data_IF_409197484564
#
_entry.id   IF_409197484564
#
_cell.length_a   1.000
_cell.length_b   1.000
_cell.length_c   1.000
_cell.angle_alpha   90.00
_cell.angle_beta   90.00
_cell.angle_gamma   90.00
#
_symmetry.space_group_name_H-M   'P 1'
#
loop_
_entity.id
_entity.type
_entity.pdbx_description
1 polymer ?
#
# COMPACT_ATOMS: atom_id res chain seq x y z
N UNK A 1 22.03 -13.19 -10.30
CA UNK A 1 23.32 -12.68 -11.31
C UNK A 1 22.95 -10.98 -11.41
N UNK A 2 21.48 -10.19 -11.34
CA UNK A 2 21.68 -8.85 -11.22
C UNK A 2 22.40 -7.80 -10.16
N UNK A 3 21.91 -8.57 -8.73
CA UNK A 3 22.50 -8.03 -7.62
C UNK A 3 24.02 -8.10 -7.24
N UNK A 4 24.21 -9.16 -8.11
CA UNK A 4 26.33 -9.33 -7.43
C UNK A 4 27.02 -8.19 -8.70
N UNK A 5 25.94 -7.80 -9.53
CA UNK A 5 26.80 -6.88 -10.44
C UNK A 5 26.48 -5.36 -9.96
N UNK A 6 25.61 -4.94 -9.10
CA UNK A 6 25.50 -3.96 -8.11
C UNK A 6 25.74 -3.89 -6.87
N UNK A 7 26.69 -5.06 -6.46
CA UNK A 7 27.27 -5.17 -5.51
C UNK A 7 28.36 -3.81 -4.60
N UNK A 8 28.05 -3.44 -3.49
CA UNK A 8 29.18 -2.50 -3.26
C UNK A 8 28.91 -0.51 -4.06
N UNK A 9 27.52 -0.54 -4.72
CA UNK A 9 27.16 0.62 -5.11
C UNK A 9 25.34 0.96 -4.56
N UNK A 10 25.46 2.44 -4.36
CA UNK A 10 24.40 2.89 -3.95
C UNK A 10 23.86 3.34 -5.37
N UNK A 11 22.33 2.04 -5.58
CA UNK A 11 21.32 2.01 -6.88
C UNK A 11 19.81 2.33 -6.61
N UNK A 12 18.91 2.88 -7.11
CA UNK A 12 17.84 2.83 -7.63
C UNK A 12 17.45 2.29 -8.68
N UNK A 13 16.48 1.70 -8.98
CA UNK A 13 16.62 1.02 -10.06
C UNK A 13 14.68 1.12 -10.39
N UNK A 14 14.41 1.97 -11.29
CA UNK A 14 12.93 2.57 -11.34
C UNK A 14 12.54 1.43 -12.39
N UNK A 15 11.52 0.85 -11.87
CA UNK A 15 10.93 -0.65 -13.17
C UNK A 15 9.20 -0.64 -12.55
N UNK A 16 8.70 -1.12 -13.76
CA UNK A 16 7.42 -0.43 -14.24
C UNK A 16 7.11 -1.98 -14.95
N UNK A 17 5.80 -1.80 -16.04
CA UNK A 17 5.01 -2.85 -16.66
C UNK A 17 4.57 -3.88 -16.04
N UNK A 18 4.15 -3.78 -14.59
CA UNK A 18 3.20 -4.95 -13.90
C UNK A 18 2.28 -4.60 -12.87
N UNK A 19 1.88 -3.50 -13.56
CA UNK A 19 0.67 -3.46 -12.75
C UNK A 19 0.10 -3.55 -11.14
N UNK A 20 1.42 -2.97 -10.37
CA UNK A 20 1.42 -3.00 -9.05
C UNK A 20 2.72 -2.38 -8.58
N UNK A 21 2.69 -1.89 -7.61
CA UNK A 21 3.33 -0.93 -6.62
C UNK A 21 4.24 -1.53 -5.11
N UNK A 22 5.90 -1.05 -5.50
CA UNK A 22 6.61 -2.25 -4.43
C UNK A 22 8.05 -1.38 -4.59
N UNK A 23 8.14 -1.31 -3.17
CA UNK A 23 9.67 -1.13 -2.75
C UNK A 23 10.67 -2.34 -2.19
N UNK A 24 11.20 -3.02 -3.47
CA UNK A 24 12.11 -4.13 -2.71
C UNK A 24 13.64 -3.31 -2.25
N UNK A 25 13.79 -3.93 -1.59
CA UNK A 25 15.02 -3.32 -1.10
C UNK A 25 16.16 -4.17 -0.37
N UNK A 26 16.97 -4.66 -0.91
CA UNK A 26 18.70 -5.33 -0.14
C UNK A 26 19.75 -4.45 -0.45
N UNK A 27 20.19 -4.60 1.12
CA UNK A 27 21.24 -3.39 1.04
C UNK A 27 21.07 -2.30 0.72
N UNK A 28 21.94 -1.53 0.12
CA UNK A 28 21.98 -0.41 -1.17
C UNK A 28 21.69 0.01 -2.23
N UNK A 29 21.16 -1.22 -2.81
CA UNK A 29 19.79 -1.40 -4.17
C UNK A 29 18.14 -1.21 -3.81
N UNK A 30 17.82 -0.75 -4.38
CA UNK A 30 16.57 -0.10 -3.99
C UNK A 30 15.75 -0.73 -5.30
N UNK A 31 14.75 -0.95 -5.57
CA UNK A 31 13.76 -1.56 -6.96
C UNK A 31 12.66 -1.07 -6.68
N UNK A 32 12.28 0.47 -6.85
CA UNK A 32 11.02 0.99 -6.97
C UNK A 32 10.37 0.34 -8.44
N UNK A 33 9.64 -0.69 -7.73
CA UNK A 33 8.49 -1.12 -8.94
C UNK A 33 6.83 -0.41 -8.86
N UNK A 34 6.98 0.23 -9.93
CA UNK A 34 5.97 1.71 -9.96
C UNK A 34 4.35 1.41 -10.29
N UNK A 35 3.31 1.74 -9.84
CA UNK A 35 1.91 1.35 -9.92
C UNK A 35 2.01 1.97 -11.42
N UNK A 36 1.19 2.04 -11.74
CA UNK A 36 0.49 2.51 -13.41
C UNK A 36 -0.51 3.51 -13.09
N UNK A 37 -0.22 4.50 -14.10
CA UNK A 37 -1.79 5.93 -14.37
C UNK A 37 -2.75 4.79 -14.33
N UNK A 38 -3.04 3.86 -15.71
CA UNK A 38 -3.75 3.17 -15.31
C UNK A 38 -4.58 2.50 -14.53
N UNK A 39 -3.86 2.34 -13.73
CA UNK A 39 -5.09 1.02 -12.71
C UNK A 39 -4.03 -0.12 -13.37
N UNK A 40 -4.93 -1.13 -13.16
CA UNK A 40 -5.16 -2.56 -13.94
C UNK A 40 -5.64 -2.71 -15.12
N UNK A 41 -4.95 -2.22 -16.09
CA UNK A 41 -4.85 -2.51 -17.13
C UNK A 41 -6.25 -1.59 -17.73
N UNK A 42 -6.25 -0.79 -17.11
CA UNK A 42 -7.53 0.19 -17.47
C UNK A 42 -8.91 -0.12 -16.93
N UNK A 43 -9.13 -1.29 -16.07
CA UNK A 43 -10.18 -1.76 -15.41
C UNK A 43 -10.99 -1.12 -14.50
N UNK A 44 -9.79 0.10 -13.60
CA UNK A 44 -10.62 0.66 -12.79
C UNK A 44 -9.61 1.93 -12.27
N UNK A 45 -9.52 2.17 -10.80
CA UNK A 45 -9.14 3.13 -10.68
C UNK A 45 -7.51 2.99 -9.39
N UNK A 46 -7.26 1.44 -9.88
CA UNK A 46 -6.38 0.94 -8.57
C UNK A 46 -5.71 -0.15 -9.67
N UNK A 47 -4.34 -0.43 -9.15
CA UNK A 47 -3.62 -1.12 -9.71
C UNK A 47 -3.96 -2.86 -9.00
N UNK A 48 -3.20 -3.70 -9.40
CA UNK A 48 -3.73 -5.21 -9.30
C UNK A 48 -3.61 -5.30 -7.74
N UNK A 49 -2.41 -4.59 -6.70
CA UNK A 49 -2.66 -4.39 -5.57
C UNK A 49 -3.08 -3.43 -4.41
N UNK A 50 -4.39 -3.09 -5.26
CA UNK A 50 -4.76 -1.87 -4.51
C UNK A 50 -4.52 -0.63 -5.08
N UNK A 51 -3.24 -0.72 -5.01
CA UNK A 51 -2.57 1.16 -4.93
C UNK A 51 -3.43 1.76 -6.22
N UNK A 52 -3.86 2.87 -5.58
CA UNK A 52 -4.78 3.98 -6.56
C UNK A 52 -3.66 4.39 -8.32
N UNK A 53 -4.14 4.61 -9.07
CA UNK A 53 -3.52 4.98 -10.31
C UNK A 53 -3.02 5.93 -9.82
N UNK A 54 -1.58 6.16 -10.53
CA UNK A 54 -0.40 7.41 -10.44
C UNK A 54 0.86 7.05 -10.67
N UNK A 55 1.86 7.68 -9.64
CA UNK A 55 3.23 7.78 -10.52
C UNK A 55 4.27 8.21 -8.75
N UNK A 56 5.43 7.59 -9.54
CA UNK A 56 6.30 8.33 -8.35
C UNK A 56 6.92 9.68 -8.80
N UNK A 57 7.14 10.11 -7.53
CA UNK A 57 7.63 11.63 -7.21
C UNK A 57 9.04 11.30 -6.50
N UNK A 58 9.98 11.40 -7.62
CA UNK A 58 11.83 11.21 -7.10
C UNK A 58 12.19 12.78 -7.17
N UNK A 59 12.56 13.29 -5.51
CA UNK A 59 13.64 14.71 -5.39
C UNK A 59 15.21 14.10 -5.40
N UNK A 60 15.45 14.82 -6.36
CA UNK A 60 17.44 14.39 -5.96
C UNK A 60 17.68 15.46 -5.76
N UNK A 61 19.11 15.58 -5.01
CA UNK A 61 19.85 16.54 -4.10
C UNK A 61 20.88 15.59 -4.38
N UNK A 62 21.45 15.95 -4.83
CA UNK A 62 23.09 15.67 -5.43
C UNK A 62 23.68 13.89 -5.36
N UNK A 63 23.76 13.51 -4.59
CA UNK A 63 23.67 12.11 -4.62
C UNK A 63 22.70 11.61 -3.36
N UNK A 64 22.11 12.50 -3.16
CA UNK A 64 20.48 11.78 -2.42
C UNK A 64 19.71 11.83 -3.02
N UNK A 65 18.59 10.65 -3.15
CA UNK A 65 17.29 10.66 -3.26
C UNK A 65 16.46 10.42 -2.31
N UNK A 66 15.39 10.93 -2.71
CA UNK A 66 13.93 11.03 -2.04
C UNK A 66 12.85 10.65 -2.60
N UNK A 67 11.66 9.66 -2.36
CA UNK A 67 11.15 9.22 -3.15
C UNK A 67 9.51 9.62 -2.70
N UNK A 68 7.75 9.25 -2.74
CA UNK A 68 7.12 9.30 -2.53
C UNK A 68 5.96 8.81 -3.77
N UNK A 69 4.88 8.30 -3.54
CA UNK A 69 4.08 8.16 -4.49
C UNK A 69 2.98 9.26 -4.26
N UNK A 70 2.19 9.43 -5.60
CA UNK A 70 1.40 10.31 -6.26
C UNK A 70 0.16 9.65 -6.81
N UNK A 71 -1.06 9.07 -5.98
CA UNK A 71 -2.13 8.53 -6.57
C UNK A 71 -2.82 10.23 -7.31
N UNK A 72 -3.32 9.96 -8.63
CA UNK A 72 -3.74 11.16 -9.64
C UNK A 72 -5.26 11.45 -8.96
N UNK A 73 -5.80 12.41 -8.97
CA UNK A 73 -7.22 13.30 -8.64
C UNK A 73 -7.21 13.08 -7.00
N UNK A 74 -5.96 12.81 -6.48
CA UNK A 74 -6.28 13.01 -4.87
C UNK A 74 -4.71 13.60 -3.87
N UNK A 75 -4.93 14.46 -3.12
CA UNK A 75 -3.86 14.70 -2.40
C UNK A 75 -2.50 13.66 -2.19
N UNK A 76 -1.19 14.51 -1.82
CA UNK A 76 0.34 13.69 -1.92
C UNK A 76 0.21 13.03 -0.71
N UNK A 77 -0.56 13.14 0.10
CA UNK A 77 -0.75 13.12 1.50
C UNK A 77 -1.55 11.76 1.44
N UNK A 78 -2.26 11.33 0.36
CA UNK A 78 -3.26 9.88 0.31
C UNK A 78 -2.19 8.85 -0.10
N UNK A 79 -1.84 8.26 1.04
CA UNK A 79 -0.77 6.79 1.15
C UNK A 79 -1.15 5.95 1.56
N UNK A 80 -2.05 5.66 2.11
CA UNK A 80 -3.05 4.83 2.77
C UNK A 80 -4.47 4.27 3.19
N UNK A 81 -5.15 3.11 2.66
CA UNK A 81 -6.29 2.96 2.66
C UNK A 81 -6.70 2.05 4.38
N UNK A 82 -7.74 2.26 4.91
CA UNK A 82 -8.36 1.24 6.08
C UNK A 82 -9.40 0.63 5.55
N UNK A 83 -9.32 -0.66 5.64
CA UNK A 83 -11.02 -1.36 5.64
C UNK A 83 -11.13 -2.39 6.80
N UNK A 84 -12.39 -2.59 7.30
CA UNK A 84 -12.86 -3.51 8.48
C UNK A 84 -13.57 -4.25 7.95
N UNK A 85 -13.64 -5.63 7.89
CA UNK A 85 -14.20 -6.97 8.00
C UNK A 85 -14.81 -7.35 9.17
N UNK A 86 -16.50 -8.08 9.57
CA UNK A 86 -16.97 -8.11 10.71
C UNK A 86 -15.99 -10.01 10.88
N UNK A 87 -15.34 -10.13 11.49
CA UNK A 87 -14.98 -11.67 11.91
C UNK A 87 -15.61 -12.14 12.83
N UNK A 88 -15.78 -12.07 13.73
CA UNK A 88 -16.79 -12.24 14.52
C UNK A 88 -17.98 -11.90 15.58
N UNK A 89 -19.03 -12.01 15.97
CA UNK A 89 -20.06 -11.40 16.73
C UNK A 89 -19.14 -10.34 18.21
N UNK A 90 -18.07 -10.83 18.34
CA UNK A 90 -17.35 -9.72 18.98
C UNK A 90 -16.39 -9.26 18.80
N UNK A 91 -15.95 -9.23 17.46
CA UNK A 91 -14.29 -9.19 16.88
C UNK A 91 -14.50 -8.29 15.47
N UNK A 92 -13.79 -7.61 14.99
CA UNK A 92 -13.61 -7.26 13.66
C UNK A 92 -12.00 -7.23 13.08
N UNK A 93 -11.64 -7.57 12.06
CA UNK A 93 -10.81 -7.08 11.36
C UNK A 93 -10.56 -6.03 10.89
N UNK A 94 -9.41 -5.13 10.92
CA UNK A 94 -9.14 -4.19 10.15
C UNK A 94 -7.78 -4.04 9.48
N UNK A 95 -8.17 -3.95 8.00
CA UNK A 95 -6.96 -4.05 7.10
C UNK A 95 -6.54 -2.79 6.10
N UNK A 96 -5.12 -2.70 6.43
CA UNK A 96 -4.56 -1.20 6.17
C UNK A 96 -3.86 -1.92 4.93
N UNK A 97 -4.13 -0.66 4.04
CA UNK A 97 -2.61 -0.64 2.86
C UNK A 97 -2.00 0.18 2.18
N UNK A 98 -0.62 0.33 2.41
CA UNK A 98 0.22 1.44 2.78
C UNK A 98 0.99 1.20 1.61
N UNK A 99 0.50 1.46 0.37
CA UNK A 99 1.20 1.33 -1.27
C UNK A 99 2.67 1.72 -1.35
N UNK A 100 3.00 2.68 -0.90
CA UNK A 100 4.51 2.80 -0.93
C UNK A 100 5.11 3.30 0.42
N UNK A 101 5.07 1.79 1.12
CA UNK A 101 5.58 1.02 1.75
C UNK A 101 6.68 0.52 2.05
N UNK A 102 7.85 0.88 2.85
CA UNK A 102 8.93 -0.05 2.73
C UNK A 102 9.65 -0.37 4.40
N UNK A 103 10.72 -1.14 4.05
CA UNK A 103 10.44 -1.85 5.38
C UNK A 103 11.11 -0.93 6.29
N UNK A 104 11.59 0.45 6.27
CA UNK A 104 12.36 1.14 7.04
C UNK A 104 11.31 2.57 7.58
N UNK A 105 9.83 1.99 7.18
CA UNK A 105 8.78 2.67 7.50
C UNK A 105 8.36 2.54 8.18
N UNK A 106 7.57 3.58 9.65
CA UNK A 106 7.36 2.88 11.20
C UNK A 106 5.31 3.89 11.07
N UNK A 107 4.82 2.50 11.09
CA UNK A 107 3.64 2.36 11.68
C UNK A 107 2.52 2.12 12.58
N UNK A 108 1.62 3.53 12.81
CA UNK A 108 1.14 2.86 14.26
C UNK A 108 0.02 3.24 14.22
N UNK A 109 -0.94 2.58 14.86
CA UNK A 109 -2.12 2.72 14.71
C UNK A 109 -3.11 2.96 16.33
N UNK A 110 -4.01 3.76 16.12
CA UNK A 110 -4.99 3.85 17.36
C UNK A 110 -6.28 3.77 16.73
N UNK A 111 -7.17 3.04 18.30
CA UNK A 111 -8.35 2.55 18.08
C UNK A 111 -9.63 3.31 19.54
N UNK A 112 -10.53 4.05 18.97
CA UNK A 112 -11.25 5.10 20.05
C UNK A 112 -9.90 6.26 20.29
N UNK A 113 -9.22 5.98 19.60
CA UNK A 113 -8.05 7.51 20.36
C UNK A 113 -6.85 6.57 21.37
N UNK A 114 -6.74 5.25 21.51
CA UNK A 114 -6.76 4.95 22.36
C UNK A 114 -5.18 3.98 21.56
N UNK A 115 -3.75 4.45 21.68
CA UNK A 115 -2.63 4.16 21.10
C UNK A 115 -2.83 2.51 21.76
N UNK A 116 -2.23 1.67 20.35
CA UNK A 116 -2.31 0.08 20.00
C UNK A 116 -0.81 -0.11 19.23
N UNK A 117 0.59 0.77 19.38
CA UNK A 117 1.54 0.62 19.38
C UNK A 117 1.50 0.24 17.36
N UNK A 118 2.26 -1.21 16.93
CA UNK A 118 2.56 -1.24 15.69
C UNK A 118 1.32 -1.79 15.09
N UNK A 119 0.88 -2.14 13.58
CA UNK A 119 0.53 -2.84 12.72
C UNK A 119 1.02 -4.25 12.45
N UNK A 120 0.90 -5.07 12.77
CA UNK A 120 1.20 -6.77 12.11
C UNK A 120 1.46 -6.49 10.36
N UNK A 121 2.23 -6.42 9.76
CA UNK A 121 2.48 -6.86 8.24
C UNK A 121 2.23 -8.14 8.09
N UNK A 122 1.52 -8.36 6.90
CA UNK A 122 0.86 -9.60 6.17
C UNK A 122 0.91 -9.47 4.36
N UNK A 123 1.38 -10.64 4.13
CA UNK A 123 1.19 -10.54 2.54
C UNK A 123 -0.04 -11.30 2.14
N UNK A 124 -0.79 -10.13 1.57
CA UNK A 124 -2.20 -10.71 1.09
C UNK A 124 -2.88 -10.31 -0.03
N UNK A 125 -4.46 -9.93 -0.48
CA UNK A 125 -4.80 -9.37 -1.42
C UNK A 125 -5.43 -8.41 -0.62
N UNK A 126 -5.39 -7.16 -1.30
CA UNK A 126 -6.68 -5.55 -1.33
C UNK A 126 -7.78 -5.87 -1.29
N UNK A 127 -8.72 -5.75 -0.53
CA UNK A 127 -9.64 -6.38 -0.22
C UNK A 127 -10.63 -5.34 -1.77
N UNK A 128 -10.44 -4.27 -2.36
CA UNK A 128 -10.93 -3.60 -3.24
C UNK A 128 -10.60 -4.34 -4.70
N UNK A 129 -9.14 -4.38 -4.41
CA UNK A 129 -8.50 -5.01 -6.23
C UNK A 129 -9.80 -6.34 -6.13
N UNK A 130 -9.35 -7.40 -4.65
CA UNK A 130 -10.09 -9.06 -4.61
C UNK A 130 -11.65 -8.81 -5.31
N UNK A 131 -12.17 -7.49 -4.61
CA UNK A 131 -13.68 -7.18 -4.64
C UNK A 131 -13.88 -7.40 -6.44
N UNK A 132 -13.04 -6.68 -6.94
CA UNK A 132 -13.24 -5.75 -8.30
C UNK A 132 -12.56 -6.39 -9.82
N UNK A 133 -11.69 -7.68 -8.99
CA UNK A 133 -10.88 -8.05 -10.34
C UNK A 133 -10.77 -9.53 -9.99
N UNK A 134 -11.41 -10.39 -8.59
CA UNK A 134 -11.44 -11.78 -8.63
C UNK A 134 -12.82 -12.34 -9.24
N UNK A 135 -13.07 -13.22 -10.32
CA UNK A 135 -14.02 -13.78 -11.00
C UNK A 135 -14.55 -14.51 -12.27
N UNK A 136 -15.27 -14.51 -12.52
CA UNK A 136 -15.04 -15.43 -13.79
C UNK A 136 -15.98 -14.29 -14.88
N UNK A 137 -16.18 -13.53 -14.57
CA UNK A 137 -16.75 -12.10 -15.08
C UNK A 137 -16.29 -10.46 -14.70
N UNK A 138 -14.97 -10.45 -13.80
CA UNK A 138 -14.33 -9.63 -13.54
C UNK A 138 -12.81 -9.44 -13.87
N UNK A 139 -12.39 -8.11 -13.93
CA UNK A 139 -13.04 -6.91 -14.30
C UNK A 139 -13.64 -7.33 -15.86
N UNK A 140 -14.99 -6.40 -15.87
CA UNK A 140 -15.60 -6.57 -17.77
C UNK A 140 -14.77 -6.63 -18.64
N UNK A 141 -13.75 -5.05 -18.35
CA UNK A 141 -13.29 -4.64 -19.80
C UNK A 141 -12.03 -5.49 -19.88
N UNK A 142 -11.08 -6.16 -19.08
CA UNK A 142 -10.05 -6.80 -18.80
C UNK A 142 -10.01 -8.10 -18.47
N UNK A 143 -11.23 -9.38 -18.53
CA UNK A 143 -11.19 -10.13 -17.37
C UNK A 143 -9.77 -11.20 -17.44
N UNK A 144 -8.54 -10.87 -17.97
CA UNK A 144 -7.33 -11.19 -17.54
C UNK A 144 -6.39 -10.62 -16.44
N UNK A 145 -7.33 -9.79 -15.69
CA UNK A 145 -6.62 -8.32 -14.86
C UNK A 145 -7.06 -9.14 -13.43
N UNK A 146 -6.41 -9.81 -13.01
CA UNK A 146 -6.44 -10.38 -11.78
C UNK A 146 -5.10 -9.17 -10.29
N UNK A 147 -6.23 -9.62 -9.43
CA UNK A 147 -5.60 -9.16 -8.24
C UNK A 147 -4.13 -9.97 -7.70
N UNK A 148 -3.15 -9.09 -7.08
CA UNK A 148 -1.78 -9.74 -6.77
C UNK A 148 -1.66 -9.46 -5.54
N UNK A 149 -1.11 -10.29 -4.72
CA UNK A 149 -0.73 -10.40 -3.68
C UNK A 149 0.23 -9.18 -3.55
N UNK A 150 0.16 -8.67 -2.09
CA UNK A 150 1.01 -7.84 -1.78
C UNK A 150 1.45 -7.43 -0.14
N UNK A 151 2.66 -7.36 0.14
CA UNK A 151 3.25 -7.02 1.47
C UNK A 151 3.27 -5.70 2.17
N UNK A 152 2.35 -4.39 1.49
CA UNK A 152 2.29 -3.44 1.83
C UNK A 152 1.23 -3.17 2.55
N UNK A 153 0.63 -4.83 3.03
CA UNK A 153 -0.92 -4.58 3.99
C UNK A 153 -0.65 -4.76 5.53
N UNK A 154 -1.42 -4.23 5.92
CA UNK A 154 -0.85 -4.41 7.34
C UNK A 154 -2.49 -4.87 8.54
N UNK A 155 -2.58 -5.70 9.19
CA UNK A 155 -3.35 -5.93 10.15
C UNK A 155 -3.62 -5.36 11.60
N UNK A 156 -4.91 -5.35 11.80
CA UNK A 156 -5.08 -6.06 13.47
C UNK A 156 -6.62 -6.49 13.57
N UNK A 157 -6.68 -7.16 15.41
CA UNK A 157 -8.08 -7.36 15.35
C UNK A 157 -8.49 -6.50 16.53
N UNK A 158 -10.20 -5.67 16.50
CA UNK A 158 -10.39 -5.47 17.35
C UNK A 158 -11.87 -5.61 17.29
N UNK A 159 -12.29 -5.19 18.65
CA UNK A 159 -13.31 -4.98 19.51
C UNK A 159 -14.77 -5.09 18.36
N UNK A 160 -15.80 -5.33 18.28
CA UNK A 160 -16.59 -5.31 17.42
C UNK A 160 -17.61 -3.97 17.75
N UNK A 161 -17.25 -3.54 18.95
CA UNK A 161 -17.87 -2.41 19.50
C UNK A 161 -16.71 -0.89 19.03
N UNK A 162 -15.44 -1.02 18.73
CA UNK A 162 -14.98 -0.23 18.27
C UNK A 162 -15.32 0.38 17.05
N UNK A 163 -15.13 2.02 17.07
CA UNK A 163 -15.86 2.68 16.50
C UNK A 163 -14.95 3.42 15.57
N UNK A 164 -13.87 3.52 16.00
CA UNK A 164 -12.82 4.05 14.65
C UNK A 164 -11.79 3.77 15.28
N UNK A 165 -11.02 3.54 13.59
CA UNK A 165 -9.12 3.66 13.91
C UNK A 165 -8.49 4.21 13.02
N UNK A 166 -7.76 4.61 13.60
CA UNK A 166 -6.78 5.97 13.01
C UNK A 166 -5.34 5.43 12.68
N UNK A 167 -4.62 5.55 12.00
CA UNK A 167 -3.34 5.52 11.44
C UNK A 167 -2.95 6.19 10.91
N UNK A 168 -1.20 6.23 11.48
CA UNK A 168 -0.46 7.03 11.03
C UNK A 168 0.66 6.55 10.52
N UNK A 169 1.18 6.66 9.04
CA UNK A 169 2.51 6.03 8.56
C UNK A 169 3.63 6.96 8.90
N UNK A 170 4.60 6.74 9.11
CA UNK A 170 6.16 7.72 8.91
C UNK A 170 6.69 7.10 8.31
N UNK A 171 7.03 7.82 6.66
CA UNK A 171 8.18 7.11 6.45
C UNK A 171 9.61 7.45 6.58
N UNK A 172 10.43 6.63 5.47
CA UNK A 172 12.39 6.96 5.84
C UNK A 172 12.90 8.07 5.96
N UNK A 173 11.86 8.99 5.45
CA UNK A 173 12.50 10.43 5.27
C UNK A 173 11.59 11.42 7.00
N UNK A 174 11.19 10.75 7.50
CA UNK A 174 10.33 11.67 8.77
C UNK A 174 8.96 12.12 8.04
N UNK A 175 8.05 12.04 6.87
CA UNK A 175 7.13 12.25 6.73
C UNK A 175 6.21 11.43 7.16
N UNK A 176 5.35 12.01 7.41
CA UNK A 176 3.61 11.16 8.15
C UNK A 176 2.33 11.41 7.54
N UNK A 177 1.96 9.90 7.11
CA UNK A 177 0.74 10.20 6.65
C UNK A 177 -0.55 9.67 7.37
N UNK A 178 -1.22 10.16 7.75
CA UNK A 178 -2.69 10.02 8.52
C UNK A 178 -3.92 9.78 7.57
N UNK A 179 -4.61 8.29 8.14
CA UNK A 179 -5.89 7.88 7.90
C UNK A 179 -6.76 7.65 8.98
N UNK A 180 -8.05 8.18 8.93
CA UNK A 180 -9.01 7.96 9.67
C UNK A 180 -10.46 7.12 9.33
N UNK A 181 -10.71 5.75 9.67
CA UNK A 181 -11.93 4.69 9.39
C UNK A 181 -12.73 5.28 10.83
N UNK A 182 -14.12 5.08 9.72
CA UNK A 182 -15.46 4.67 11.07
C UNK A 182 -15.78 3.29 11.21
N UNK A 183 -15.80 2.32 12.11
CA UNK A 183 -15.85 1.31 11.74
C UNK A 183 -17.38 0.84 11.36
N UNK A 184 -17.67 0.32 10.87
CA UNK A 184 -18.78 -0.47 10.51
C UNK A 184 -19.69 0.41 9.65
N UNK A 185 -19.11 1.53 8.77
CA UNK A 185 -19.53 2.28 7.92
C UNK A 185 -19.85 1.35 6.60
N UNK A 186 -21.19 1.38 6.16
CA UNK A 186 -21.57 0.46 4.66
C UNK A 186 -21.51 1.13 3.86
#
# INVERSE_FOLDING_TARGET
ALYALLQGRNVHIMSGHTHYNVNAIRDNIYEHNHGTVCGAWWTGPICEDGTPSGYGIYTVKGKELSWQYKATGKPVDYQLAIYDNEISATEKQVLVNIWNHDPAWKIEYWVDGVSRGALEQIEGFDPLANKNMLGPDLPKPRGFAEPKKTKHLFRSVVPASAKTVKVVATDRFGKTYTAQHTLGSV
#
